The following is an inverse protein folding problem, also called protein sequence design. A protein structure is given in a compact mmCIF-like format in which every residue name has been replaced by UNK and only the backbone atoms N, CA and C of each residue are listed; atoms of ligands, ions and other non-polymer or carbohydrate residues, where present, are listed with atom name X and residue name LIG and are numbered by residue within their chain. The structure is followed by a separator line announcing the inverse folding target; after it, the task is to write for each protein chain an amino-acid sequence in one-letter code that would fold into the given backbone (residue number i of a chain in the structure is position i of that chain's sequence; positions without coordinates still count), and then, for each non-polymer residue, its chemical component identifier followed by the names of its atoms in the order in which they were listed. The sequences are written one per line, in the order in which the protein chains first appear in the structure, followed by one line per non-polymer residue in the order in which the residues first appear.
data_IF_418224410751
#
_entry.id   IF_418224410751
#
_cell.length_a   1.000
_cell.length_b   1.000
_cell.length_c   1.000
_cell.angle_alpha   90.00
_cell.angle_beta   90.00
_cell.angle_gamma   90.00
#
_symmetry.space_group_name_H-M   'P 1'
#
loop_
_entity.id
_entity.type
_entity.pdbx_description
1 polymer ?
#
# COMPACT_ATOMS: atom_id res chain seq x y z
N UNK A 1 -19.18 12.16 -23.24
CA UNK A 1 -18.32 10.88 -21.86
C UNK A 1 -19.70 10.31 -21.39
N UNK A 2 -19.67 9.29 -21.83
CA UNK A 2 -20.54 7.95 -21.21
C UNK A 2 -20.61 7.80 -19.66
N UNK A 3 -21.35 8.00 -18.53
CA UNK A 3 -21.46 7.87 -17.34
C UNK A 3 -22.15 6.65 -16.85
N UNK A 4 -21.65 6.19 -15.81
CA UNK A 4 -22.26 4.37 -15.51
C UNK A 4 -23.11 5.13 -14.14
N UNK A 5 -24.26 5.08 -14.22
CA UNK A 5 -25.57 4.49 -13.35
C UNK A 5 -24.83 3.46 -12.22
N UNK A 6 -24.93 3.52 -10.93
CA UNK A 6 -24.85 2.55 -10.16
C UNK A 6 -26.10 2.65 -9.51
N UNK A 7 -26.73 1.48 -9.24
CA UNK A 7 -27.92 1.20 -7.86
C UNK A 7 -27.08 0.72 -6.73
N UNK A 8 -28.09 0.50 -5.93
CA UNK A 8 -27.81 0.15 -4.56
C UNK A 8 -26.90 -1.23 -4.84
N UNK A 9 -27.46 -2.53 -5.56
CA UNK A 9 -27.70 -3.59 -6.02
C UNK A 9 -26.15 -4.03 -6.40
N UNK A 10 -25.82 -2.48 -7.18
CA UNK A 10 -24.22 -2.52 -7.81
C UNK A 10 -23.30 -2.50 -7.18
N UNK A 11 -23.58 -1.45 -6.05
CA UNK A 11 -22.78 -1.18 -5.31
C UNK A 11 -22.04 -2.52 -4.38
N UNK A 12 -23.41 -2.99 -4.09
CA UNK A 12 -22.85 -4.54 -3.06
C UNK A 12 -21.87 -5.40 -4.07
N UNK A 13 -22.03 -5.92 -5.10
CA UNK A 13 -21.20 -6.39 -6.04
C UNK A 13 -20.13 -6.08 -6.68
N UNK A 14 -19.87 -4.38 -6.42
CA UNK A 14 -18.49 -3.80 -6.76
C UNK A 14 -18.12 -4.08 -5.31
N UNK A 15 -18.65 -4.11 -3.88
CA UNK A 15 -17.71 -4.29 -2.68
C UNK A 15 -17.58 -5.60 -2.57
N UNK A 16 -17.84 -6.67 -2.57
CA UNK A 16 -17.93 -7.82 -2.75
C UNK A 16 -16.74 -8.37 -3.44
N UNK A 17 -16.43 -8.00 -4.84
CA UNK A 17 -15.52 -8.34 -5.78
C UNK A 17 -14.13 -7.62 -5.54
N UNK A 18 -14.16 -6.39 -5.07
CA UNK A 18 -12.64 -5.76 -4.55
C UNK A 18 -12.23 -6.31 -3.43
N UNK A 19 -13.71 -6.86 -2.05
CA UNK A 19 -12.76 -8.28 -0.84
C UNK A 19 -12.18 -9.33 -1.64
N UNK A 20 -13.47 -10.08 -2.40
CA UNK A 20 -12.58 -11.03 -3.23
C UNK A 20 -10.99 -10.74 -3.96
N UNK A 21 -11.23 -10.16 -4.87
CA UNK A 21 -9.76 -9.56 -5.36
C UNK A 21 -8.80 -8.50 -4.71
N UNK A 22 -9.24 -8.37 -3.46
CA UNK A 22 -8.20 -6.99 -2.35
C UNK A 22 -7.92 -6.44 -3.04
N UNK A 23 -8.36 -5.74 -3.88
CA UNK A 23 -8.12 -5.05 -4.80
C UNK A 23 -7.71 -3.60 -4.04
N UNK A 24 -8.00 -3.02 -3.10
CA UNK A 24 -7.31 -2.29 -2.15
C UNK A 24 -5.88 -2.13 -1.64
N UNK A 25 -5.65 -3.85 -1.56
CA UNK A 25 -4.43 -4.17 -1.05
C UNK A 25 -3.05 -4.20 -2.02
N UNK A 26 -3.44 -4.52 -3.62
CA UNK A 26 -2.77 -4.59 -4.47
C UNK A 26 -1.92 -3.07 -4.75
N UNK A 27 -0.33 -3.50 -4.62
CA UNK A 27 0.37 -1.79 -4.73
C UNK A 27 0.56 -1.69 -6.47
N UNK A 28 -0.12 -2.36 -7.68
CA UNK A 28 0.14 -1.75 -9.15
C UNK A 28 -1.32 -1.98 -9.53
N UNK A 29 -2.18 -2.14 -9.09
CA UNK A 29 -3.69 -1.65 -9.63
C UNK A 29 -4.36 -3.20 -10.23
N UNK A 30 -3.82 -4.08 -10.46
CA UNK A 30 -3.94 -5.06 -11.10
C UNK A 30 -5.70 -5.89 -10.33
N UNK A 31 -5.82 -5.76 -9.38
CA UNK A 31 -6.53 -6.25 -8.12
C UNK A 31 -7.85 -5.10 -8.66
N UNK A 32 -7.81 -4.10 -9.38
CA UNK A 32 -8.70 -3.53 -9.54
C UNK A 32 -9.02 -3.41 -11.20
N UNK A 33 -7.94 -4.06 -12.12
CA UNK A 33 -8.07 -4.35 -13.33
C UNK A 33 -9.40 -5.59 -13.19
N UNK A 34 -8.33 -6.62 -12.58
CA UNK A 34 -9.47 -7.80 -12.14
C UNK A 34 -10.99 -7.37 -11.28
N UNK A 35 -11.12 -7.08 -11.01
CA UNK A 35 -12.37 -6.88 -10.61
C UNK A 35 -13.08 -5.88 -11.56
N UNK A 36 -12.88 -5.10 -12.43
CA UNK A 36 -13.53 -4.59 -13.43
C UNK A 36 -13.79 -5.55 -14.57
N UNK A 37 -12.59 -6.68 -15.17
CA UNK A 37 -12.96 -7.45 -15.96
C UNK A 37 -13.71 -8.66 -15.40
N UNK A 38 -14.32 -8.86 -13.97
CA UNK A 38 -15.36 -9.77 -13.39
C UNK A 38 -16.29 -8.94 -13.15
N UNK A 39 -17.08 -7.74 -13.08
CA UNK A 39 -17.76 -7.21 -13.06
C UNK A 39 -18.27 -7.00 -14.33
N UNK A 40 -18.09 -7.02 -15.26
CA UNK A 40 -18.50 -7.04 -17.06
C UNK A 40 -18.90 -7.89 -17.33
N UNK A 41 -18.54 -8.90 -17.17
CA UNK A 41 -19.33 -10.04 -17.39
C UNK A 41 -20.55 -10.20 -16.63
N UNK A 42 -20.64 -9.84 -15.70
CA UNK A 42 -22.31 -9.46 -15.15
C UNK A 42 -23.12 -8.69 -16.29
N UNK A 43 -24.67 -9.29 -16.31
CA UNK A 43 -25.23 -8.62 -16.59
C UNK A 43 -25.69 -7.42 -16.16
N UNK A 44 -25.12 -6.69 -15.17
CA UNK A 44 -26.23 -5.39 -14.31
C UNK A 44 -24.96 -4.38 -14.68
N UNK A 45 -23.49 -4.58 -15.37
CA UNK A 45 -22.75 -3.58 -15.32
C UNK A 45 -22.78 -3.71 -16.98
N UNK A 46 -22.37 -2.01 -17.35
CA UNK A 46 -21.99 -2.01 -18.53
C UNK A 46 -20.77 -1.98 -19.07
N UNK A 47 -20.50 -2.24 -20.20
CA UNK A 47 -18.84 -2.72 -20.76
C UNK A 47 -18.21 -1.70 -20.87
N UNK A 48 -18.39 -0.38 -20.46
CA UNK A 48 -17.53 0.79 -20.36
C UNK A 48 -17.13 0.94 -18.87
N UNK A 49 -17.31 -0.27 -17.69
CA UNK A 49 -16.63 -0.25 -16.80
C UNK A 49 -15.42 -0.36 -16.89
N UNK A 50 -14.49 0.55 -16.01
CA UNK A 50 -13.20 0.33 -16.05
C UNK A 50 -12.70 0.70 -14.94
N UNK A 51 -11.08 0.07 -14.36
CA UNK A 51 -10.50 -0.35 -13.15
C UNK A 51 -10.70 1.19 -12.86
N UNK A 52 -10.51 1.67 -13.42
CA UNK A 52 -10.78 4.03 -12.63
C UNK A 52 -12.53 4.11 -12.24
N UNK A 53 -13.17 3.58 -13.10
CA UNK A 53 -15.01 3.59 -12.59
C UNK A 53 -14.55 2.57 -11.38
N UNK A 54 -14.51 1.51 -11.22
CA UNK A 54 -14.80 0.67 -9.62
C UNK A 54 -14.35 1.33 -8.55
N UNK A 55 -12.34 2.09 -8.76
CA UNK A 55 -11.60 2.45 -8.08
C UNK A 55 -12.41 3.53 -7.13
N UNK A 56 -12.75 4.63 -8.48
CA UNK A 56 -13.44 5.68 -7.61
C UNK A 56 -15.22 5.83 -7.14
N UNK A 57 -15.80 4.62 -7.93
CA UNK A 57 -16.73 4.42 -7.21
C UNK A 57 -16.84 3.72 -5.75
N UNK A 58 -15.89 3.18 -5.37
CA UNK A 58 -15.45 2.16 -4.05
C UNK A 58 -15.31 3.57 -3.04
N UNK A 59 -14.07 4.50 -3.25
CA UNK A 59 -13.56 5.05 -3.11
C UNK A 59 -15.09 6.43 -2.42
N UNK A 60 -15.85 6.68 -3.06
CA UNK A 60 -16.79 7.42 -2.88
C UNK A 60 -18.16 6.74 -1.81
N UNK A 61 -18.27 5.44 -2.15
CA UNK A 61 -19.03 4.70 -1.34
C UNK A 61 -18.50 4.66 0.87
N UNK A 62 -16.81 4.49 0.67
CA UNK A 62 -15.98 4.99 1.80
C UNK A 62 -16.54 5.88 2.05
N UNK A 63 -15.89 7.01 1.38
CA UNK A 63 -16.28 8.20 1.91
C UNK A 63 -17.71 8.86 2.54
N UNK A 64 -18.61 7.97 1.94
CA UNK A 64 -20.05 8.45 1.89
C UNK A 64 -19.94 7.77 3.98
N UNK A 65 -19.89 6.26 3.71
CA UNK A 65 -19.95 5.71 5.13
C UNK A 65 -19.37 6.26 6.30
N UNK A 66 -17.88 6.70 6.17
CA UNK A 66 -17.14 7.38 6.91
C UNK A 66 -17.82 8.37 7.75
N UNK A 67 -18.43 9.60 6.28
CA UNK A 67 -19.38 10.76 6.94
C UNK A 67 -20.93 10.57 7.28
N UNK A 68 -21.46 9.59 6.93
CA UNK A 68 -22.84 9.04 7.50
C UNK A 68 -22.74 8.17 9.33
N UNK A 69 -21.33 7.36 9.48
CA UNK A 69 -21.15 6.98 10.53
C UNK A 69 -20.89 7.46 11.94
N UNK A 70 -19.88 8.89 11.58
CA UNK A 70 -19.36 10.40 12.35
C UNK A 70 -20.52 10.93 12.31
N UNK A 71 -21.53 11.13 11.80
CA UNK A 71 -22.79 11.90 11.61
C UNK A 71 -23.47 11.26 12.62
N UNK A 72 -24.04 9.89 12.34
CA UNK A 72 -24.40 8.93 13.52
C UNK A 72 -24.55 8.67 14.84
N UNK A 73 -22.96 8.70 15.10
CA UNK A 73 -22.24 8.87 16.49
C UNK A 73 -22.40 9.96 17.23
N UNK A 74 -22.20 11.46 16.61
CA UNK A 74 -22.37 12.41 16.48
C UNK A 74 -24.14 13.03 17.72
N UNK A 75 -24.59 12.31 16.95
CA UNK A 75 -26.28 12.36 17.45
C UNK A 75 -26.84 11.56 18.25
N UNK A 76 -25.94 10.22 18.50
CA UNK A 76 -26.34 9.22 19.17
C UNK A 76 -27.18 8.40 19.12
N UNK A 77 -27.22 8.05 17.38
CA UNK A 77 -28.46 7.49 17.06
C UNK A 77 -27.40 5.90 16.83
N UNK A 78 -28.28 4.70 17.03
CA UNK A 78 -27.74 3.55 16.58
C UNK A 78 -27.77 3.72 14.94
N UNK A 79 -26.38 2.64 14.38
CA UNK A 79 -26.08 2.28 12.96
C UNK A 79 -26.95 1.28 12.70
N UNK A 80 -27.41 1.18 11.24
CA UNK A 80 -28.29 0.59 11.06
C UNK A 80 -27.24 -0.21 10.44
N UNK A 81 -27.03 -1.70 10.76
CA UNK A 81 -26.12 -2.60 10.19
C UNK A 81 -26.70 -3.46 9.03
N UNK A 82 -26.71 -3.10 7.83
CA UNK A 82 -26.72 -3.21 6.59
C UNK A 82 -25.54 -4.27 5.78
N UNK A 83 -25.91 -4.90 5.09
CA UNK A 83 -24.97 -5.88 3.73
C UNK A 83 -23.68 -4.75 3.94
N UNK A 84 -23.77 -3.36 3.00
CA UNK A 84 -22.88 -2.91 2.77
C UNK A 84 -22.33 -1.92 3.49
N UNK A 85 -22.62 -1.67 4.78
CA UNK A 85 -22.06 -1.10 6.18
C UNK A 85 -20.67 -2.49 6.58
N UNK A 86 -21.08 -3.88 6.36
CA UNK A 86 -20.55 -4.83 7.04
C UNK A 86 -19.09 -4.84 6.06
N UNK A 87 -19.77 -4.66 4.48
CA UNK A 87 -18.24 -5.13 3.35
C UNK A 87 -17.62 -3.55 3.50
N UNK A 88 -17.89 -2.51 3.66
CA UNK A 88 -17.07 -1.50 4.26
C UNK A 88 -16.59 -1.19 5.23
N UNK A 89 -16.90 -1.58 6.24
CA UNK A 89 -16.27 -2.15 7.27
C UNK A 89 -14.76 -3.05 7.20
N UNK A 90 -14.82 -4.10 6.31
CA UNK A 90 -14.42 -5.27 6.31
C UNK A 90 -13.15 -4.33 5.10
N UNK A 91 -13.60 -3.37 3.74
CA UNK A 91 -12.45 -3.25 3.31
C UNK A 91 -11.79 -1.87 4.53
N UNK A 92 -12.00 -1.21 4.77
CA UNK A 92 -11.61 -0.49 5.78
C UNK A 92 -10.03 -1.28 6.45
N UNK A 93 -10.88 -2.06 7.42
CA UNK A 93 -10.36 -2.83 8.50
C UNK A 93 -8.88 -3.60 7.64
N UNK A 94 -9.49 -4.04 6.57
CA UNK A 94 -8.30 -5.46 5.98
C UNK A 94 -7.05 -4.45 5.12
N UNK A 95 -7.71 -2.83 4.49
CA UNK A 95 -7.02 -1.92 3.76
C UNK A 95 -5.77 -1.12 5.45
N UNK A 96 -6.59 -0.98 6.51
CA UNK A 96 -5.28 -0.39 7.16
C UNK A 96 -4.30 -1.43 7.55
N UNK A 97 -5.10 -2.84 8.06
CA UNK A 97 -4.08 -4.07 8.45
C UNK A 97 -2.86 -3.76 7.21
N UNK A 98 -3.28 -3.81 5.92
CA UNK A 98 -2.16 -3.99 4.84
C UNK A 98 -1.43 -2.72 5.15
N UNK A 99 -1.43 -1.82 5.06
CA UNK A 99 -0.97 -0.65 5.13
C UNK A 99 -0.13 0.00 6.37
N UNK A 100 -0.74 -1.09 7.56
CA UNK A 100 -0.04 -1.62 8.67
C UNK A 100 1.81 -2.70 8.52
N UNK A 101 1.60 -3.68 7.78
CA UNK A 101 2.29 -4.37 7.34
C UNK A 101 3.16 -3.76 5.77
N UNK A 102 2.61 -3.33 5.31
CA UNK A 102 3.95 -2.65 4.28
C UNK A 102 4.63 -1.55 4.86
N UNK A 103 4.24 -0.60 6.09
CA UNK A 103 4.90 0.29 6.69
C UNK A 103 6.12 -0.66 7.26
N UNK A 104 5.67 -1.76 8.37
CA UNK A 104 6.80 -2.67 8.58
C UNK A 104 7.72 -2.95 8.09
N UNK A 105 6.94 -3.62 7.01
CA UNK A 105 8.51 -4.36 5.51
C UNK A 105 9.45 -3.09 5.42
N UNK A 106 8.68 -2.11 5.12
CA UNK A 106 9.46 -0.97 4.50
C UNK A 106 10.64 -0.65 5.94
N UNK A 107 10.54 -0.32 6.86
CA UNK A 107 11.15 0.09 7.95
C UNK A 107 12.54 -1.44 8.32
N UNK A 108 12.11 -2.45 7.88
CA UNK A 108 12.32 -4.05 7.83
C UNK A 108 13.83 -3.86 7.02
N UNK A 109 12.74 -3.63 5.74
CA UNK A 109 13.90 -3.22 4.60
C UNK A 109 14.84 -2.10 4.97
N UNK A 110 14.41 -1.09 5.12
CA UNK A 110 15.53 0.16 5.41
C UNK A 110 16.74 -0.19 6.82
N UNK A 111 16.31 -1.05 7.73
CA UNK A 111 16.98 -1.32 8.55
C UNK A 111 17.87 -2.76 8.37
N UNK A 112 17.59 -3.82 7.23
CA UNK A 112 18.52 -4.44 7.30
C UNK A 112 19.61 -3.64 6.31
N UNK A 113 18.91 -2.92 5.08
CA UNK A 113 20.26 -2.02 4.55
C UNK A 113 21.43 -1.55 4.54
N UNK A 114 20.91 -0.64 5.93
CA UNK A 114 21.59 0.17 7.09
C UNK A 114 22.90 -0.99 7.41
N UNK A 115 22.45 -2.09 7.97
CA UNK A 115 23.02 -2.76 8.08
C UNK A 115 24.55 -3.52 7.81
N UNK A 116 23.94 -3.93 6.25
CA UNK A 116 24.87 -4.18 4.98
C UNK A 116 25.76 -2.84 5.09
N UNK A 117 25.23 -1.75 4.76
CA UNK A 117 25.64 -0.38 4.45
C UNK A 117 27.50 -0.61 5.23
N UNK A 118 26.88 -0.91 6.69
CA UNK A 118 27.63 -0.25 8.08
C UNK A 118 28.97 -1.55 7.71
N UNK A 119 28.24 -3.27 7.74
CA UNK A 119 29.33 -4.22 7.79
C UNK A 119 29.97 -4.18 6.48
N UNK A 120 30.12 -3.49 5.25
CA UNK A 120 30.59 -2.72 4.20
C UNK A 120 31.67 -2.18 5.06
N UNK A 121 31.50 -1.14 5.08
CA UNK A 121 32.14 0.21 5.26
C UNK A 121 33.43 -0.61 6.49
N UNK A 122 33.10 -1.29 7.33
CA UNK A 122 33.39 -1.99 8.47
C UNK A 122 34.76 -2.50 7.78
N UNK A 123 34.28 -3.59 7.09
CA UNK A 123 35.31 -4.30 6.04
C UNK A 123 36.17 -3.41 4.77
N UNK A 124 35.34 -2.36 4.98
CA UNK A 124 36.54 -1.58 3.92
C UNK A 124 38.01 -1.08 4.68
N UNK A 125 37.10 -0.49 6.25
CA UNK A 125 38.06 0.47 6.97
C UNK A 125 39.29 -0.37 7.57
N UNK A 126 38.93 -2.21 7.79
CA UNK A 126 40.13 -3.43 8.29
C UNK A 126 40.91 -3.07 7.30
N UNK A 127 40.22 -3.20 5.46
CA UNK A 127 41.03 -3.72 4.45
C UNK A 127 42.28 -2.53 4.82
N UNK A 128 42.08 -1.17 4.71
CA UNK A 128 42.65 0.72 4.66
C UNK A 128 43.75 -0.12 5.80
N UNK A 129 42.99 -0.50 6.81
CA UNK A 129 43.88 -0.01 8.15
C UNK A 129 44.83 -1.39 7.88
N UNK A 130 44.73 -2.50 7.15
CA UNK A 130 45.84 -3.77 6.60
C UNK A 130 46.79 -2.73 6.04
N UNK A 131 46.46 -2.29 4.70
CA UNK A 131 46.97 -2.05 3.29
C UNK A 131 48.14 -0.52 4.67
N UNK A 132 47.55 -0.11 5.24
CA UNK A 132 48.55 0.94 6.29
C UNK A 132 49.54 0.54 7.13
N UNK A 133 49.22 -0.54 7.54
CA UNK A 133 50.09 -1.32 8.94
C UNK A 133 51.36 -1.95 8.08
N UNK A 134 51.88 -2.26 6.63
CA UNK A 134 52.19 -2.95 5.66
C UNK A 134 52.43 -1.90 4.77
N UNK A 135 52.73 -0.27 4.68
CA UNK A 135 53.37 0.46 4.18
C UNK A 135 54.94 -0.08 4.58
N UNK A 136 55.82 -0.71 3.30
CA UNK A 136 57.38 -0.84 3.79
C UNK A 136 58.21 0.56 3.88
N UNK A 137 58.77 0.60 5.07
CA UNK A 137 59.56 1.72 5.72
C UNK A 137 60.91 1.95 4.30
N UNK A 138 60.39 3.16 4.18
CA UNK A 138 61.03 3.77 3.21
C UNK A 138 61.73 5.44 3.80
N UNK A 139 63.10 5.31 4.15
CA UNK A 139 64.35 5.94 4.36
C UNK A 139 64.27 7.65 4.14
N UNK A 140 63.71 7.86 2.74
CA UNK A 140 63.84 9.08 1.76
C UNK A 140 62.17 9.81 2.29
N UNK A 141 61.08 9.18 3.10
CA UNK A 141 60.38 10.36 3.50
C UNK A 141 60.18 10.88 4.39
N UNK A 142 61.25 11.04 5.70
CA UNK A 142 61.79 11.41 6.70
C UNK A 142 62.22 12.96 6.46
N UNK A 143 62.84 12.66 5.34
CA UNK A 143 63.82 14.64 5.26
C UNK A 143 63.11 15.28 5.01
N UNK A 144 61.76 15.34 4.59
CA UNK A 144 61.22 16.49 4.38
C UNK A 144 60.42 17.85 5.57
N UNK A 145 60.95 17.22 6.96
CA UNK A 145 60.37 18.37 7.78
C UNK A 145 62.15 18.37 8.64
N UNK A 146 62.84 19.52 8.12
CA UNK A 146 63.42 20.35 8.39
C UNK A 146 62.91 21.82 8.15
#
# INVERSE_FOLDING_TARGET
MQRVIFTSDMDILVLREVIANLAFAMKNGTGWRQTAENLIKLPNFPPILTASIVRERTNLLVNQFYRENSANKSIGMEEEVTEKSVLLEEILERGEKKEAENKKKEEEDKAAGEMIRQQAMQGLKRELLFKISNIPYNPLWQKKKS
#
